data_IF_340248790233
#
_entry.id   IF_340248790233
#
_cell.length_a   1.000
_cell.length_b   1.000
_cell.length_c   1.000
_cell.angle_alpha   90.00
_cell.angle_beta   90.00
_cell.angle_gamma   90.00
#
_symmetry.space_group_name_H-M   'P 1'
#
loop_
_entity.id
_entity.type
_entity.pdbx_description
1 polymer ?
#
# COMPACT_ATOMS: atom_id res chain seq x y z
N UNK A 1 -1.10 -13.10 -0.47
CA UNK A 1 -1.09 -12.46 0.95
C UNK A 1 -0.06 -12.99 1.84
N UNK A 2 0.92 -12.36 2.31
CA UNK A 2 2.03 -12.77 2.98
C UNK A 2 1.63 -12.89 4.90
N UNK A 3 2.90 -13.42 5.52
CA UNK A 3 2.69 -12.88 6.94
C UNK A 3 3.68 -12.23 7.69
N UNK A 4 3.78 -11.53 8.48
CA UNK A 4 4.96 -10.93 9.27
C UNK A 4 5.00 -11.32 10.87
N UNK A 5 6.13 -11.71 10.96
CA UNK A 5 6.20 -11.71 12.75
C UNK A 5 6.00 -10.33 13.60
N UNK A 6 4.85 -10.30 14.03
CA UNK A 6 4.72 -8.93 15.15
C UNK A 6 5.45 -9.78 16.54
N UNK A 7 6.44 -8.38 16.89
CA UNK A 7 6.48 -8.42 18.04
C UNK A 7 5.21 -8.16 19.60
N UNK A 8 4.49 -7.44 18.86
CA UNK A 8 3.52 -7.24 19.78
C UNK A 8 2.46 -8.41 19.76
N UNK A 9 1.60 -8.91 18.31
CA UNK A 9 1.01 -9.45 17.96
C UNK A 9 1.08 -10.86 17.55
N UNK A 10 2.12 -11.50 17.70
CA UNK A 10 2.91 -12.79 17.44
C UNK A 10 2.83 -12.79 15.30
N UNK A 11 2.21 -13.87 14.88
CA UNK A 11 2.23 -13.78 13.74
C UNK A 11 0.94 -13.23 12.88
N UNK A 12 1.09 -12.02 12.15
CA UNK A 12 -0.44 -11.77 11.55
C UNK A 12 -0.14 -11.38 10.08
N UNK A 13 -1.60 -11.32 9.29
CA UNK A 13 -1.20 -10.36 8.40
C UNK A 13 -0.69 -8.71 8.47
N UNK A 14 -0.29 -8.12 7.31
CA UNK A 14 0.41 -6.62 7.04
C UNK A 14 0.25 -5.91 5.95
N UNK A 15 -0.04 -4.90 6.65
CA UNK A 15 -0.08 -3.84 5.12
C UNK A 15 1.25 -3.48 4.85
N UNK A 16 1.84 -3.46 3.88
CA UNK A 16 2.68 -2.58 2.86
C UNK A 16 2.53 -1.15 3.22
N UNK A 17 3.17 -0.52 3.56
CA UNK A 17 3.07 1.37 3.23
C UNK A 17 4.83 2.01 3.18
N UNK A 18 4.22 2.99 2.75
CA UNK A 18 5.40 3.62 2.33
C UNK A 18 6.50 3.98 4.00
N UNK A 19 7.79 4.55 3.36
CA UNK A 19 8.54 4.76 4.65
C UNK A 19 8.33 5.93 5.61
N UNK A 20 7.73 6.84 4.73
CA UNK A 20 6.84 7.80 5.84
C UNK A 20 5.65 7.20 6.95
N UNK A 21 5.20 6.68 6.45
CA UNK A 21 3.99 6.20 7.30
C UNK A 21 4.11 5.12 8.21
N UNK A 22 5.13 4.72 7.58
CA UNK A 22 5.71 3.47 9.01
C UNK A 22 6.60 3.99 9.77
N UNK A 23 7.18 5.26 9.81
CA UNK A 23 8.07 5.81 10.81
C UNK A 23 6.70 6.39 11.51
N UNK A 24 5.98 7.20 10.96
CA UNK A 24 4.83 8.03 11.87
C UNK A 24 4.06 7.00 12.65
N UNK A 25 3.55 5.58 12.30
CA UNK A 25 2.92 4.80 13.08
C UNK A 25 3.46 4.15 14.01
N UNK A 26 5.68 4.05 13.60
CA UNK A 26 6.24 3.32 14.69
C UNK A 26 6.11 4.27 15.95
N UNK A 27 6.27 5.49 15.60
CA UNK A 27 6.49 6.42 16.67
C UNK A 27 4.85 6.89 17.17
N UNK A 28 3.90 6.04 17.08
CA UNK A 28 2.76 6.31 17.64
C UNK A 28 1.57 7.60 17.18
N UNK A 29 1.89 8.14 15.95
CA UNK A 29 1.66 8.89 15.13
C UNK A 29 0.70 8.45 13.99
N UNK A 30 -0.82 9.20 14.21
CA UNK A 30 -1.58 8.50 13.19
C UNK A 30 -1.62 9.48 11.45
N UNK A 31 -0.74 8.39 10.35
CA UNK A 31 -1.01 9.15 9.64
C UNK A 31 -2.16 9.25 8.58
N UNK A 32 -2.09 10.54 7.81
CA UNK A 32 -2.94 10.23 6.65
C UNK A 32 -2.54 9.83 5.28
N UNK A 33 -3.31 8.60 5.12
CA UNK A 33 -2.73 7.69 3.82
C UNK A 33 -3.78 7.58 2.76
N UNK A 34 -3.36 7.15 1.46
CA UNK A 34 -3.80 7.10 0.69
C UNK A 34 -3.92 5.51 0.38
N UNK A 35 -4.74 5.33 0.50
CA UNK A 35 -4.63 3.34 -0.16
C UNK A 35 -4.78 2.89 -1.73
N UNK A 36 -4.03 2.05 -1.87
CA UNK A 36 -3.64 1.88 -3.49
C UNK A 36 -4.04 0.80 -3.58
N UNK A 37 -5.73 0.32 -3.88
CA UNK A 37 -6.65 -0.96 -3.60
C UNK A 37 -5.48 -1.71 -4.51
N UNK A 38 -5.31 -1.98 -5.51
CA UNK A 38 -4.77 -3.35 -6.37
C UNK A 38 -3.15 -3.77 -5.63
N UNK A 39 -2.64 -2.76 -5.02
CA UNK A 39 -1.88 -3.06 -4.86
C UNK A 39 -1.47 -3.30 -2.96
N UNK A 40 -2.38 -2.95 -2.56
CA UNK A 40 -3.04 -3.16 -1.12
C UNK A 40 -1.36 -2.23 -0.06
N UNK A 41 -1.17 -1.35 -1.06
CA UNK A 41 0.02 0.00 -0.34
C UNK A 41 -0.93 0.68 0.20
N UNK A 42 -0.17 1.18 1.39
CA UNK A 42 -0.62 2.52 2.18
C UNK A 42 0.57 3.73 2.02
N UNK A 43 0.18 4.59 1.07
CA UNK A 43 1.01 6.35 1.56
C UNK A 43 1.05 7.51 1.70
N UNK A 44 1.73 8.48 2.16
CA UNK A 44 1.33 9.32 2.61
C UNK A 44 1.19 10.27 1.43
N UNK A 45 0.47 11.86 1.50
CA UNK A 45 0.39 12.56 0.80
C UNK A 45 1.59 13.25 -0.47
N UNK A 46 2.63 13.13 0.06
CA UNK A 46 3.93 13.35 -0.68
C UNK A 46 3.98 12.59 -1.31
N UNK A 47 4.06 10.99 -0.85
CA UNK A 47 4.18 9.88 -1.93
C UNK A 47 3.27 9.72 -3.09
N UNK A 48 2.00 10.20 -2.59
CA UNK A 48 1.14 9.86 -3.84
C UNK A 48 1.33 10.77 -5.05
N UNK A 49 1.52 12.40 -4.69
CA UNK A 49 1.96 13.41 -5.23
C UNK A 49 2.93 13.20 -6.39
N UNK A 50 4.15 12.74 -5.89
CA UNK A 50 5.08 12.28 -6.57
C UNK A 50 5.67 11.33 -7.63
N UNK A 51 4.35 10.33 -7.46
CA UNK A 51 4.59 9.19 -8.04
C UNK A 51 3.63 8.64 -8.72
N UNK A 52 2.72 10.19 -8.53
CA UNK A 52 1.47 10.21 -9.54
C UNK A 52 0.37 8.88 -9.91
N UNK A 53 -0.24 7.72 -8.77
CA UNK A 53 -0.61 6.73 -8.49
C UNK A 53 -2.17 6.79 -9.45
N UNK A 54 -2.71 8.25 -9.84
CA UNK A 54 -3.86 8.45 -10.38
C UNK A 54 -5.07 7.46 -11.59
N UNK A 55 -3.77 7.02 -12.37
CA UNK A 55 -3.47 6.08 -13.28
C UNK A 55 -4.44 4.26 -13.16
N UNK A 56 -4.00 4.45 -11.91
CA UNK A 56 -3.89 2.85 -10.85
C UNK A 56 -4.62 3.09 -9.97
N UNK A 57 -5.15 4.00 -9.21
CA UNK A 57 -5.25 3.93 -7.89
C UNK A 57 -7.00 3.13 -7.86
N UNK A 58 -7.69 3.69 -8.82
CA UNK A 58 -9.24 3.02 -8.74
C UNK A 58 -9.19 2.16 -9.89
N UNK A 59 -8.28 0.86 -10.03
CA UNK A 59 -8.55 -0.13 -10.85
C UNK A 59 -9.13 -1.11 -9.88
N UNK A 60 -9.73 -1.47 -9.48
CA UNK A 60 -10.58 -3.00 -9.00
C UNK A 60 -9.92 -4.07 -10.32
N UNK A 61 -10.02 -4.88 -9.10
CA UNK A 61 -9.05 -6.18 -10.12
C UNK A 61 -10.56 -6.71 -11.18
N UNK A 62 -11.79 -6.56 -10.41
CA UNK A 62 -12.65 -6.92 -11.36
C UNK A 62 -12.55 -6.25 -12.78
N UNK A 63 -12.36 -4.98 -12.81
CA UNK A 63 -12.07 -3.95 -14.00
C UNK A 63 -11.22 -4.92 -15.00
N UNK A 64 -10.22 -4.63 -14.64
CA UNK A 64 -8.64 -5.79 -15.02
C UNK A 64 -9.07 -6.59 -15.92
N UNK A 65 -10.12 -7.71 -15.05
CA UNK A 65 -10.22 -9.33 -15.86
C UNK A 65 -11.34 -8.38 -16.81
N UNK A 66 -11.65 -7.57 -17.41
CA UNK A 66 -12.37 -7.58 -18.41
C UNK A 66 -11.90 -6.49 -19.91
N UNK A 67 -10.64 -6.55 -19.25
CA UNK A 67 -9.64 -5.71 -20.51
C UNK A 67 -9.27 -6.70 -21.72
N UNK A 68 -8.91 -5.79 -22.42
CA UNK A 68 -8.01 -6.64 -23.28
C UNK A 68 -6.47 -6.83 -23.37
N UNK A 69 -6.04 -7.77 -23.62
CA UNK A 69 -4.11 -8.37 -23.32
C UNK A 69 -3.35 -7.17 -23.03
N UNK A 70 -3.47 -6.73 -24.31
CA UNK A 70 -2.51 -5.55 -24.22
C UNK A 70 -2.73 -4.52 -23.36
N UNK A 71 -4.31 -3.90 -22.94
CA UNK A 71 -3.92 -3.05 -22.27
C UNK A 71 -3.96 -3.59 -20.53
N UNK A 72 -3.98 -4.94 -19.89
CA UNK A 72 -3.49 -5.41 -19.06
C UNK A 72 -1.83 -5.43 -18.71
N UNK A 73 -1.50 -6.00 -19.84
CA UNK A 73 0.27 -5.63 -19.92
C UNK A 73 0.56 -4.03 -19.38
N UNK A 74 -0.06 -3.22 -20.37
CA UNK A 74 0.34 -2.03 -19.70
C UNK A 74 -0.23 -1.69 -18.48
N UNK A 75 -1.58 -1.65 -18.00
CA UNK A 75 -1.10 -1.74 -16.23
C UNK A 75 -0.43 -2.23 -15.33
N UNK A 76 -0.39 -3.76 -15.76
CA UNK A 76 1.03 -4.67 -15.12
C UNK A 76 2.42 -3.54 -14.97
N UNK A 77 2.78 -3.39 -16.26
CA UNK A 77 3.90 -2.58 -16.43
C UNK A 77 3.85 -1.41 -15.66
N UNK A 78 2.88 -0.31 -15.37
CA UNK A 78 2.34 0.53 -14.55
C UNK A 78 2.42 0.25 -13.68
N UNK A 79 2.00 -0.28 -13.04
CA UNK A 79 1.93 -1.41 -11.18
C UNK A 79 3.32 -1.55 -11.02
N UNK A 80 3.60 -2.25 -11.61
CA UNK A 80 5.24 -2.70 -11.78
C UNK A 80 6.43 -1.99 -11.49
N UNK A 81 6.41 -0.72 -12.53
CA UNK A 81 7.06 0.54 -12.14
C UNK A 81 6.60 1.07 -11.06
N UNK A 82 5.58 1.64 -10.45
CA UNK A 82 5.39 2.70 -9.42
C UNK A 82 5.35 1.75 -8.16
N UNK A 83 5.15 0.49 -7.99
CA UNK A 83 5.39 -0.38 -7.01
C UNK A 83 6.70 -0.76 -6.36
N UNK A 84 7.73 -0.42 -7.25
CA UNK A 84 9.36 -0.52 -7.26
C UNK A 84 9.75 0.96 -7.03
N UNK A 85 9.14 1.73 -7.13
CA UNK A 85 9.56 3.58 -6.73
C UNK A 85 9.35 4.04 -5.48
N UNK A 86 8.41 3.21 -4.54
CA UNK A 86 8.37 3.29 -3.53
C UNK A 86 9.11 2.46 -2.89
N UNK A 87 10.11 2.97 -1.43
CA UNK A 87 10.48 2.52 -0.34
C UNK A 87 9.35 2.32 0.34
N UNK A 88 9.01 1.02 0.52
CA UNK A 88 8.23 0.41 1.59
C UNK A 88 8.31 -0.35 2.13
N UNK A 89 7.52 -0.61 3.88
CA UNK A 89 7.91 -1.27 4.47
C UNK A 89 6.70 -2.00 5.43
N UNK A 90 6.31 -3.82 5.79
CA UNK A 90 5.87 -3.97 6.48
C UNK A 90 5.52 -3.81 7.64
N UNK A 91 3.74 -3.51 7.79
CA UNK A 91 2.95 -3.16 9.40
C UNK A 91 2.36 -4.27 9.44
N UNK A 92 2.16 -4.49 10.71
CA UNK A 92 1.01 -5.65 11.29
C UNK A 92 -0.37 -5.07 11.63
N UNK A 93 -1.22 -5.56 10.80
CA UNK A 93 -2.03 -4.97 10.99
C UNK A 93 -2.84 -4.22 11.98
N UNK A 94 -2.68 -5.20 12.72
CA UNK A 94 -3.27 -4.74 14.56
C UNK A 94 -2.45 -3.34 14.68
N UNK A 95 -1.04 -3.24 14.67
CA UNK A 95 -0.34 -2.57 15.25
C UNK A 95 -0.60 -0.96 14.49
N UNK A 96 -1.39 -1.27 13.07
CA UNK A 96 -1.87 -0.24 12.45
C UNK A 96 -3.21 0.05 12.94
N UNK A 97 -4.11 -0.40 13.03
CA UNK A 97 -5.16 -0.79 13.53
C UNK A 97 -5.28 0.21 15.20
N UNK A 98 -4.61 -0.34 15.93
CA UNK A 98 -4.26 0.19 17.31
C UNK A 98 -3.66 1.55 17.13
N UNK A 99 -3.19 2.46 16.36
CA UNK A 99 -3.03 3.71 16.44
C UNK A 99 -4.43 4.59 15.04
N UNK A 100 -5.39 3.72 14.15
CA UNK A 100 -5.75 4.70 13.46
C UNK A 100 -6.92 4.37 14.35
N UNK A 101 -7.52 3.55 15.16
CA UNK A 101 -8.75 3.23 16.26
C UNK A 101 -8.43 5.07 17.22
N UNK A 102 -7.94 5.20 17.75
CA UNK A 102 -7.31 6.40 18.06
C UNK A 102 -7.72 7.69 17.42
#
# INVERSE_FOLDING_TARGET
>A
MGRILCKKHGTQAFYEMCVHCYADVTRGVKSKVHTIAILNLKICDDCYREHTFKEIENIELDEVLKLSDDKVNTIEMLIFQKYNSIEKKGICIKCYEDINIL
#
